data_IF_464780177290
#
_entry.id   IF_464780177290
#
_cell.length_a   1.000
_cell.length_b   1.000
_cell.length_c   1.000
_cell.angle_alpha   90.00
_cell.angle_beta   90.00
_cell.angle_gamma   90.00
#
_symmetry.space_group_name_H-M   'P 1'
#
loop_
_entity.id
_entity.type
_entity.pdbx_description
1 polymer ?
#
# COMPACT_ATOMS: atom_id res chain seq x y z
N UNK A 1 9.84 14.09 -13.10
CA UNK A 1 8.58 13.24 -12.03
C UNK A 1 8.50 11.68 -13.44
N UNK A 2 8.91 10.79 -12.79
CA UNK A 2 8.55 9.83 -13.16
C UNK A 2 6.69 8.95 -13.57
N UNK A 3 6.96 8.93 -14.61
CA UNK A 3 5.70 8.79 -14.99
C UNK A 3 5.17 6.92 -14.77
N UNK A 4 4.36 7.65 -13.49
CA UNK A 4 3.75 6.04 -12.61
C UNK A 4 2.68 5.41 -13.93
N UNK A 5 2.78 4.17 -13.86
CA UNK A 5 1.87 3.41 -15.15
C UNK A 5 1.36 2.04 -14.32
N UNK A 6 0.11 3.05 -13.64
CA UNK A 6 -1.12 2.05 -13.10
C UNK A 6 -1.92 1.47 -14.30
N UNK A 7 -2.38 0.17 -13.83
CA UNK A 7 -3.89 0.14 -14.76
C UNK A 7 -4.58 0.71 -14.70
N UNK A 8 -5.48 0.93 -15.98
CA UNK A 8 -6.91 1.65 -15.95
C UNK A 8 -7.77 1.67 -14.55
N UNK A 9 -7.70 0.33 -14.90
CA UNK A 9 -8.79 0.06 -13.50
C UNK A 9 -8.40 0.46 -12.03
N UNK A 10 -7.10 0.44 -11.59
CA UNK A 10 -6.39 1.05 -10.15
C UNK A 10 -6.60 2.69 -10.52
N UNK A 11 -6.11 3.14 -11.53
CA UNK A 11 -6.24 4.88 -12.02
C UNK A 11 -8.05 5.14 -11.71
N UNK A 12 -8.95 3.76 -12.23
CA UNK A 12 -10.42 4.70 -11.97
C UNK A 12 -10.66 4.19 -10.52
N UNK A 13 -10.52 3.33 -9.93
CA UNK A 13 -10.48 3.84 -8.74
C UNK A 13 -10.26 4.44 -7.85
N UNK A 14 -9.20 4.89 -7.68
CA UNK A 14 -8.08 6.37 -7.61
C UNK A 14 -9.05 7.03 -7.52
N UNK A 15 -9.43 7.51 -9.00
CA UNK A 15 -10.36 8.55 -9.41
C UNK A 15 -11.74 8.79 -8.57
N UNK A 16 -12.60 7.59 -8.92
CA UNK A 16 -13.83 7.41 -7.54
C UNK A 16 -13.56 7.77 -6.25
N UNK A 17 -12.64 7.44 -5.86
CA UNK A 17 -12.46 7.74 -4.03
C UNK A 17 -11.98 8.81 -4.19
N UNK A 18 -11.75 9.40 -4.56
CA UNK A 18 -11.63 11.15 -4.65
C UNK A 18 -9.77 11.44 -4.18
N UNK A 19 -9.07 9.95 -4.69
CA UNK A 19 -7.71 9.81 -4.48
C UNK A 19 -6.99 11.20 -4.82
N UNK A 20 -6.06 11.80 -4.62
CA UNK A 20 -4.56 12.90 -4.93
C UNK A 20 -3.50 11.76 -5.53
N UNK A 21 -3.49 12.20 -6.32
CA UNK A 21 -1.60 12.19 -7.60
C UNK A 21 -0.53 12.28 -6.20
N UNK A 22 -0.66 13.36 -5.27
CA UNK A 22 0.63 13.67 -3.81
C UNK A 22 0.73 12.71 -3.48
N UNK A 23 -0.23 11.57 -3.35
CA UNK A 23 -0.16 10.60 -2.16
C UNK A 23 0.90 8.99 -3.12
N UNK A 24 1.08 8.93 -4.05
CA UNK A 24 2.06 8.38 -3.99
C UNK A 24 3.34 8.03 -3.75
N UNK A 25 3.57 6.96 -3.68
CA UNK A 25 5.19 6.86 -2.84
C UNK A 25 6.27 7.09 -3.94
N UNK A 26 7.69 7.36 -3.34
CA UNK A 26 8.94 7.57 -4.53
C UNK A 26 8.83 6.25 -5.12
N UNK A 27 10.08 6.73 -6.23
CA UNK A 27 10.26 5.48 -6.88
C UNK A 27 11.35 4.54 -5.95
N UNK A 28 11.96 5.35 -5.54
CA UNK A 28 13.30 4.87 -3.93
C UNK A 28 12.70 3.47 -3.26
N UNK A 29 11.50 4.50 -2.81
CA UNK A 29 10.50 3.74 -1.42
C UNK A 29 10.15 2.64 -2.64
N UNK A 30 9.50 2.39 -3.36
CA UNK A 30 8.59 1.57 -4.14
C UNK A 30 10.07 0.39 -4.22
N UNK A 31 11.23 0.79 -4.82
CA UNK A 31 12.38 -0.11 -5.12
C UNK A 31 12.76 -0.73 -4.12
N UNK A 32 12.96 -0.39 -2.46
CA UNK A 32 12.89 -0.92 -1.78
C UNK A 32 12.75 -2.00 -1.45
N UNK A 33 11.06 -1.55 -1.87
CA UNK A 33 9.58 -2.39 -1.17
C UNK A 33 9.85 -3.53 -1.78
N UNK A 34 9.70 -3.43 -2.84
CA UNK A 34 9.99 -4.89 -4.00
C UNK A 34 11.38 -5.75 -3.83
N UNK A 35 12.71 -5.08 -3.35
CA UNK A 35 13.91 -5.60 -3.16
C UNK A 35 13.27 -6.58 -1.41
N UNK A 36 12.67 -5.99 -0.50
CA UNK A 36 12.68 -6.60 0.81
C UNK A 36 12.10 -8.16 0.36
N UNK A 37 10.63 -7.50 -0.37
CA UNK A 37 9.91 -9.21 -0.90
C UNK A 37 10.93 -10.11 -1.69
N UNK A 38 11.28 -9.75 -2.36
CA UNK A 38 12.28 -10.66 -3.52
C UNK A 38 13.38 -11.11 -2.16
N UNK A 39 13.88 -10.64 -1.41
CA UNK A 39 14.84 -10.92 -0.46
C UNK A 39 14.29 -12.16 0.50
N UNK A 40 13.24 -12.31 0.73
CA UNK A 40 12.50 -13.02 1.38
C UNK A 40 11.75 -14.49 0.24
N UNK A 41 11.96 -14.40 -0.89
CA UNK A 41 11.59 -15.38 -1.48
C UNK A 41 10.33 -15.35 -2.41
N UNK A 42 9.96 -13.78 -2.11
CA UNK A 42 8.04 -13.60 -2.80
C UNK A 42 8.46 -12.95 -4.23
N UNK A 43 7.86 -13.92 -5.12
CA UNK A 43 7.73 -12.69 -6.06
C UNK A 43 6.08 -12.50 -6.41
N UNK A 44 6.27 -10.94 -6.40
CA UNK A 44 4.77 -10.25 -6.45
C UNK A 44 4.20 -10.04 -7.40
N UNK A 45 3.01 -10.69 -7.49
CA UNK A 45 2.40 -10.51 -9.25
C UNK A 45 1.98 -8.77 -9.38
N UNK A 46 1.61 -8.75 -10.81
CA UNK A 46 1.66 -7.18 -10.79
C UNK A 46 0.77 -6.29 -10.36
N UNK A 47 -1.00 -6.91 -10.27
CA UNK A 47 -1.22 -5.90 -9.31
C UNK A 47 -1.08 -6.02 -8.13
N UNK A 48 -0.18 -6.54 -7.54
CA UNK A 48 0.21 -6.57 -5.98
C UNK A 48 1.37 -5.20 -5.70
N UNK A 49 2.40 -5.32 -6.86
CA UNK A 49 3.27 -3.95 -7.18
C UNK A 49 2.80 -3.11 -7.28
N UNK A 50 1.72 -3.14 -8.19
CA UNK A 50 0.32 -1.75 -8.41
C UNK A 50 -0.19 -1.22 -7.32
N UNK A 51 -1.09 -1.94 -6.67
CA UNK A 51 -1.27 -1.61 -4.82
C UNK A 51 -0.08 -0.68 -3.95
N UNK A 52 1.11 -1.53 -4.35
CA UNK A 52 2.17 -0.96 -3.69
C UNK A 52 2.97 0.51 -3.61
N UNK A 53 2.22 0.64 -4.92
CA UNK A 53 2.99 1.84 -5.83
C UNK A 53 2.22 3.05 -5.56
N UNK A 54 1.21 2.90 -4.74
CA UNK A 54 -0.18 3.61 -4.03
C UNK A 54 0.54 3.39 -2.87
N UNK A 55 0.06 2.62 -2.10
CA UNK A 55 0.43 2.32 -0.79
C UNK A 55 1.08 2.03 0.25
N UNK A 56 2.24 1.36 -0.35
CA UNK A 56 3.10 0.53 0.15
C UNK A 56 4.18 1.78 1.06
N UNK A 57 4.36 1.13 2.18
CA UNK A 57 5.03 1.97 3.00
C UNK A 57 4.12 3.26 3.99
N UNK A 58 2.91 3.19 3.76
CA UNK A 58 2.04 4.10 4.61
C UNK A 58 1.27 3.29 5.15
N UNK A 59 0.67 4.54 6.03
CA UNK A 59 -0.23 4.33 6.89
C UNK A 59 -1.59 4.96 7.03
N UNK A 60 -2.78 4.54 6.88
CA UNK A 60 -3.91 5.18 6.31
C UNK A 60 -4.65 5.53 7.79
N UNK A 61 -5.06 6.81 8.49
CA UNK A 61 -5.53 6.56 9.69
C UNK A 61 -7.06 7.65 8.98
N UNK A 62 -8.27 6.22 9.69
CA UNK A 62 -9.49 7.07 9.54
C UNK A 62 -9.89 7.23 10.63
N UNK A 63 -9.96 8.54 11.13
CA UNK A 63 -10.67 9.44 11.76
C UNK A 63 -12.02 9.19 11.91
N UNK A 64 -13.16 8.96 12.71
CA UNK A 64 -14.55 8.61 12.50
C UNK A 64 -15.18 9.19 11.69
N UNK A 65 -16.67 8.94 11.85
CA UNK A 65 -17.35 9.18 10.50
C UNK A 65 -17.33 8.38 8.94
N UNK A 66 -16.05 8.28 8.68
CA UNK A 66 -15.60 7.61 7.25
C UNK A 66 -15.95 6.41 7.08
N UNK A 67 -16.15 5.48 8.42
CA UNK A 67 -16.89 4.35 7.99
C UNK A 67 -17.98 3.99 8.61
N UNK A 68 -19.23 3.74 8.45
CA UNK A 68 -20.62 3.63 9.01
C UNK A 68 -20.39 2.69 9.92
N UNK A 69 -20.86 2.50 10.82
CA UNK A 69 -20.75 1.53 11.89
C UNK A 69 -19.14 1.78 13.03
N UNK A 70 -18.66 2.97 12.94
CA UNK A 70 -17.49 2.52 14.01
C UNK A 70 -16.96 4.03 14.05
N UNK A 71 -17.18 3.91 15.70
CA UNK A 71 -16.98 4.88 16.79
C UNK A 71 -15.93 4.99 17.18
N UNK A 72 -15.00 4.24 16.55
CA UNK A 72 -13.61 4.86 16.92
C UNK A 72 -12.24 4.60 15.63
N UNK A 73 -11.45 5.48 16.08
CA UNK A 73 -9.98 5.53 14.85
C UNK A 73 -9.85 4.24 14.49
N UNK A 74 -9.25 4.61 13.15
CA UNK A 74 -9.29 2.70 12.32
C UNK A 74 -8.27 2.90 11.61
N UNK A 75 -6.92 2.05 11.87
CA UNK A 75 -5.36 2.12 10.85
C UNK A 75 -5.37 1.05 10.19
N UNK A 76 -4.97 1.17 8.91
CA UNK A 76 -4.96 0.81 7.82
C UNK A 76 -3.52 1.09 7.54
N UNK A 77 -2.26 0.26 7.76
CA UNK A 77 -0.98 -0.05 7.96
C UNK A 77 -0.34 -1.17 6.40
N UNK A 78 0.09 -0.62 5.57
CA UNK A 78 0.48 -0.89 4.69
C UNK A 78 2.03 -1.01 4.08
N UNK A 79 2.68 -0.52 6.09
CA UNK A 79 3.96 -0.06 5.59
C UNK A 79 4.40 -1.72 5.96
N UNK A 80 5.82 -2.32 5.32
CA UNK A 80 6.65 -3.36 4.84
C UNK A 80 6.62 -3.99 5.88
N UNK A 81 7.08 -3.39 7.31
CA UNK A 81 7.52 -3.76 8.54
C UNK A 81 6.60 -4.33 9.43
N UNK A 82 5.53 -3.74 9.32
CA UNK A 82 3.86 -4.14 9.60
C UNK A 82 3.41 -5.80 8.85
N UNK A 83 3.69 -5.37 7.86
CA UNK A 83 3.15 -6.85 7.13
C UNK A 83 4.11 -8.21 6.96
N UNK A 84 5.51 -7.67 6.93
CA UNK A 84 6.69 -8.69 6.83
C UNK A 84 6.30 -9.07 8.31
N UNK A 85 6.43 -8.07 9.37
CA UNK A 85 6.89 -8.28 10.57
C UNK A 85 5.88 -9.52 11.50
N UNK A 86 4.37 -9.20 10.90
CA UNK A 86 3.40 -10.18 11.10
C UNK A 86 3.81 -11.75 10.47
N UNK A 87 4.13 -11.58 9.80
CA UNK A 87 4.93 -13.03 9.08
C UNK A 87 5.68 -13.85 10.11
N UNK A 88 7.05 -12.44 10.14
CA UNK A 88 7.91 -13.78 11.32
C UNK A 88 7.36 -14.19 12.65
N UNK A 89 5.90 -13.34 13.45
CA UNK A 89 5.18 -14.03 14.27
C UNK A 89 4.27 -15.19 13.84
N UNK A 90 4.30 -15.90 12.95
CA UNK A 90 3.94 -17.30 12.09
C UNK A 90 5.04 -18.08 11.29
N UNK A 91 5.58 -18.74 12.75
CA UNK A 91 6.70 -19.57 12.90
C UNK A 91 6.39 -20.45 14.39
N UNK A 92 5.12 -21.62 13.85
CA UNK A 92 5.05 -22.44 15.31
C UNK A 92 5.30 -23.61 14.85
#
# INVERSE_FOLDING_TARGET
MTKINLSRRVMDVLHQSGYKNEYFISDFEYFEILEKYEKFGFNLPDSVKEVLRVFGGRKIIYDNDSIPSRDASYEMDFSLNSVLGKLKKKII
#
